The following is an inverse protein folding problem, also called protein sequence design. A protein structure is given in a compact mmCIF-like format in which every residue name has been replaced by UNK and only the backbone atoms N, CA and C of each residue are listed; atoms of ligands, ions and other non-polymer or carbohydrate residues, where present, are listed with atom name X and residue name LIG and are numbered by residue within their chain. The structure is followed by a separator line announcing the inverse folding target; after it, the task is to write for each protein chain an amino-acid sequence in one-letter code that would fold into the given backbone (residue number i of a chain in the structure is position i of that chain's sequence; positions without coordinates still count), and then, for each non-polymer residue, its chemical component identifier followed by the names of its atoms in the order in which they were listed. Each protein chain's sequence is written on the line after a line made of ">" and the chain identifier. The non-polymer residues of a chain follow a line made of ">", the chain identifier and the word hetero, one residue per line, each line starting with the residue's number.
data_IF_356938558052
#
_entry.id   IF_356938558052
#
_cell.length_a   1.000
_cell.length_b   1.000
_cell.length_c   1.000
_cell.angle_alpha   90.00
_cell.angle_beta   90.00
_cell.angle_gamma   90.00
#
_symmetry.space_group_name_H-M   'P 1'
#
loop_
_entity.id
_entity.type
_entity.pdbx_description
1 polymer ?
#
# COMPACT_ATOMS: atom_id res chain seq x y z
N UNK A 1 -0.86 7.82 8.28
CA UNK A 1 -0.92 8.10 9.50
C UNK A 1 -0.37 9.88 9.74
N UNK A 2 0.46 10.38 9.29
CA UNK A 2 0.78 11.95 9.69
C UNK A 2 0.02 12.77 8.98
N UNK A 3 -0.65 12.74 7.35
CA UNK A 3 -1.36 13.43 6.81
C UNK A 3 -2.80 13.32 7.65
N UNK A 4 -3.43 12.25 8.23
CA UNK A 4 -4.67 11.72 8.88
C UNK A 4 -4.70 12.34 10.17
N UNK A 5 -3.92 12.84 10.52
CA UNK A 5 -3.38 13.70 11.85
C UNK A 5 -3.77 15.26 11.33
N UNK A 6 -2.85 15.50 10.38
CA UNK A 6 -3.06 17.05 9.78
C UNK A 6 -4.66 17.29 9.47
N UNK A 7 -5.16 16.55 8.64
CA UNK A 7 -6.95 16.75 8.73
C UNK A 7 -7.96 15.76 9.76
N UNK A 8 -7.50 15.12 10.87
CA UNK A 8 -8.25 15.51 12.43
C UNK A 8 -7.94 16.79 13.12
N UNK A 9 -6.72 17.69 12.59
CA UNK A 9 -6.91 18.48 13.67
C UNK A 9 -7.60 19.78 12.96
N UNK A 10 -7.65 20.13 11.67
CA UNK A 10 -8.62 20.52 10.73
C UNK A 10 -10.20 20.34 11.21
N UNK A 11 -10.53 19.54 11.92
CA UNK A 11 -11.62 19.26 11.95
C UNK A 11 -11.89 17.24 11.40
N UNK A 12 -11.29 17.14 10.60
CA UNK A 12 -12.03 15.70 10.21
C UNK A 12 -12.07 14.37 10.80
N UNK A 13 -13.49 14.10 10.60
CA UNK A 13 -13.88 13.12 11.29
C UNK A 13 -13.04 11.00 10.87
N UNK A 14 -12.34 10.40 11.93
CA UNK A 14 -12.07 9.61 11.26
C UNK A 14 -13.19 8.15 12.13
N UNK A 15 -13.38 7.07 11.04
CA UNK A 15 -13.70 5.95 11.80
C UNK A 15 -13.11 4.88 11.04
N UNK A 16 -11.82 4.02 12.09
CA UNK A 16 -11.89 2.82 11.30
C UNK A 16 -12.73 1.82 11.79
N UNK A 17 -12.66 0.76 11.29
CA UNK A 17 -13.59 -1.00 11.35
C UNK A 17 -15.40 -0.30 10.79
N UNK A 18 -14.94 0.87 10.35
CA UNK A 18 -16.52 1.39 9.51
C UNK A 18 -17.02 1.17 8.26
N UNK A 19 -17.08 0.10 7.32
CA UNK A 19 -17.34 -0.34 6.31
C UNK A 19 -18.97 0.62 5.64
N UNK A 20 -18.57 0.49 4.39
CA UNK A 20 -19.57 1.62 3.67
C UNK A 20 -20.14 0.13 2.91
N UNK A 21 -21.37 0.61 2.93
CA UNK A 21 -22.07 -0.69 2.15
C UNK A 21 -22.33 -0.13 0.65
N UNK A 22 -22.41 1.18 0.14
CA UNK A 22 -22.90 1.83 -0.79
C UNK A 22 -23.17 2.89 -1.43
N UNK A 23 -22.68 3.62 -2.33
CA UNK A 23 -22.80 5.02 -3.08
C UNK A 23 -24.49 4.64 -3.23
N UNK A 24 -24.82 6.25 -2.58
CA UNK A 24 -26.13 6.78 -3.59
C UNK A 24 -26.53 7.44 -4.60
N UNK A 25 -26.95 7.51 -5.56
CA UNK A 25 -26.82 8.07 -7.20
C UNK A 25 -27.90 8.64 -7.86
N UNK A 26 -28.41 9.57 -7.15
CA UNK A 26 -29.31 10.66 -8.21
C UNK A 26 -29.61 10.08 -9.64
N UNK A 27 -30.73 9.31 -10.03
CA UNK A 27 -30.89 9.10 -11.04
C UNK A 27 -31.54 10.13 -12.37
N UNK A 28 -31.64 11.34 -11.98
CA UNK A 28 -31.82 12.15 -12.56
C UNK A 28 -30.68 13.08 -13.53
N UNK A 29 -29.72 13.34 -12.37
CA UNK A 29 -28.45 14.04 -12.88
C UNK A 29 -27.08 13.37 -12.70
N UNK A 30 -27.51 12.05 -12.34
CA UNK A 30 -26.41 10.96 -12.32
C UNK A 30 -25.39 11.33 -11.05
N UNK A 31 -25.70 12.04 -10.16
CA UNK A 31 -24.42 12.25 -8.85
C UNK A 31 -24.52 11.67 -7.99
N UNK A 32 -23.70 11.18 -7.49
CA UNK A 32 -23.59 11.05 -5.91
C UNK A 32 -24.00 11.66 -5.11
N UNK A 33 -24.84 11.10 -4.07
CA UNK A 33 -25.50 12.29 -2.97
C UNK A 33 -24.95 11.91 -1.87
N UNK A 34 -24.70 10.64 -0.94
CA UNK A 34 -24.85 10.19 0.04
C UNK A 34 -24.09 8.53 -0.48
N UNK A 35 -23.57 8.13 1.07
CA UNK A 35 -23.55 6.51 1.13
C UNK A 35 -24.26 6.23 2.08
N UNK A 36 -24.23 4.85 2.46
CA UNK A 36 -24.79 3.74 3.31
C UNK A 36 -23.76 3.02 3.71
N UNK A 37 -23.76 3.24 5.26
CA UNK A 37 -23.11 2.69 6.00
C UNK A 37 -23.22 1.18 6.38
N UNK A 38 -22.34 0.18 6.86
CA UNK A 38 -22.82 -0.90 7.86
C UNK A 38 -23.83 -0.90 8.66
N UNK A 39 -24.06 -0.02 9.38
CA UNK A 39 -25.22 -0.12 10.39
C UNK A 39 -26.41 0.85 9.89
N UNK A 40 -26.64 1.13 8.42
CA UNK A 40 -27.76 1.51 7.31
C UNK A 40 -28.28 2.74 7.73
N UNK A 41 -26.81 3.36 8.51
CA UNK A 41 -26.89 5.33 8.14
C UNK A 41 -26.90 5.64 6.73
N UNK A 42 -27.34 6.55 6.56
CA UNK A 42 -27.37 7.51 5.55
C UNK A 42 -26.23 8.40 5.58
N UNK A 43 -25.02 8.55 4.53
CA UNK A 43 -24.18 10.00 5.23
C UNK A 43 -24.05 10.62 3.69
N UNK A 44 -24.91 11.83 4.02
CA UNK A 44 -24.62 12.92 2.62
C UNK A 44 -23.59 13.70 2.44
N UNK A 45 -22.47 13.79 1.29
CA UNK A 45 -21.86 14.26 0.77
C UNK A 45 -21.58 15.04 -0.42
N UNK A 46 -20.86 16.25 -0.74
CA UNK A 46 -21.00 16.59 -2.12
C UNK A 46 -19.81 15.99 -3.15
N UNK A 47 -18.64 15.57 -2.58
CA UNK A 47 -17.80 14.74 -3.07
C UNK A 47 -17.60 13.15 -2.22
N UNK A 48 -16.75 12.24 -2.80
CA UNK A 48 -16.36 10.87 -2.57
C UNK A 48 -15.13 10.78 -3.04
N UNK A 49 -14.11 10.30 -2.14
CA UNK A 49 -12.70 9.93 -2.72
C UNK A 49 -12.55 8.57 -2.31
N UNK A 50 -12.48 7.72 -3.33
CA UNK A 50 -12.80 6.37 -2.87
C UNK A 50 -11.44 5.30 -3.35
N UNK A 51 -10.77 4.65 -2.56
CA UNK A 51 -9.68 3.98 -3.14
C UNK A 51 -10.51 2.90 -3.56
N UNK A 52 -9.53 1.76 -4.94
CA UNK A 52 -9.74 1.10 -5.96
C UNK A 52 -10.23 -0.02 -4.99
N UNK A 53 -9.71 -0.09 -3.80
CA UNK A 53 -10.49 -1.78 -3.36
C UNK A 53 -11.13 -2.10 -2.60
N UNK A 54 -12.15 -0.52 -2.81
CA UNK A 54 -13.15 -0.57 -1.75
C UNK A 54 -14.47 -0.65 -3.02
N UNK A 55 -14.42 -0.46 -4.55
CA UNK A 55 -14.96 -0.90 -5.40
C UNK A 55 -15.43 -2.12 -5.79
N UNK A 56 -16.47 -2.61 -6.65
CA UNK A 56 -16.86 -3.81 -7.19
C UNK A 56 -16.24 -4.05 -7.98
N UNK A 57 -15.86 -5.11 -8.60
CA UNK A 57 -15.31 -5.85 -9.27
C UNK A 57 -16.48 -5.79 -10.60
N UNK A 58 -17.63 -5.40 -10.57
CA UNK A 58 -18.11 -5.04 -11.96
C UNK A 58 -18.04 -3.70 -12.47
N UNK A 59 -17.96 -2.87 -11.63
CA UNK A 59 -17.25 -1.23 -11.73
C UNK A 59 -15.55 -1.26 -12.02
N UNK A 60 -14.88 -2.19 -11.86
CA UNK A 60 -13.47 -1.94 -12.17
C UNK A 60 -13.41 -3.23 -13.76
N UNK A 61 -14.10 -3.62 -13.97
CA UNK A 61 -14.36 -4.78 -15.19
C UNK A 61 -13.37 -4.33 -15.80
N UNK A 62 -13.20 -3.29 -16.48
CA UNK A 62 -12.34 -2.59 -17.37
C UNK A 62 -11.00 -2.12 -17.24
N UNK A 63 -10.71 -2.23 -15.77
CA UNK A 63 -9.35 -1.91 -15.48
C UNK A 63 -8.45 -3.04 -16.06
N UNK A 64 -7.20 -3.23 -16.43
CA UNK A 64 -6.01 -3.48 -16.36
C UNK A 64 -4.78 -3.37 -15.11
N UNK A 65 -4.91 -4.09 -14.15
CA UNK A 65 -4.22 -3.77 -13.06
C UNK A 65 -2.72 -4.51 -13.43
N UNK A 66 -1.67 -3.82 -12.99
CA UNK A 66 -0.26 -4.13 -12.96
C UNK A 66 0.21 -4.65 -11.71
N UNK A 67 0.70 -5.78 -11.48
CA UNK A 67 1.17 -6.36 -9.85
C UNK A 67 2.42 -6.10 -9.92
N UNK A 68 2.68 -5.91 -8.22
CA UNK A 68 4.15 -5.63 -7.89
C UNK A 68 4.57 -7.21 -6.77
N UNK A 69 5.84 -7.12 -7.26
CA UNK A 69 6.25 -8.69 -6.51
C UNK A 69 6.99 -8.11 -5.40
N UNK A 70 6.85 -8.50 -4.27
CA UNK A 70 7.45 -8.04 -2.88
C UNK A 70 7.71 -9.44 -2.28
N UNK A 71 8.91 -9.45 -1.61
CA UNK A 71 9.40 -9.99 -0.38
C UNK A 71 9.79 -9.10 0.59
N UNK A 72 9.94 -10.28 1.84
CA UNK A 72 10.28 -9.15 3.03
C UNK A 72 10.86 -10.08 3.88
N UNK A 73 12.24 -9.84 4.16
CA UNK A 73 13.24 -11.08 4.56
C UNK A 73 13.67 -10.59 5.92
N UNK A 74 13.95 -10.87 7.02
CA UNK A 74 14.81 -10.93 8.16
C UNK A 74 15.66 -11.99 8.20
N UNK A 75 17.14 -11.17 8.54
CA UNK A 75 18.31 -11.52 8.02
C UNK A 75 19.34 -11.27 9.45
N UNK A 76 19.78 -11.96 9.99
CA UNK A 76 20.67 -11.78 10.57
C UNK A 76 22.38 -11.15 10.55
N UNK A 77 22.38 -10.57 8.88
CA UNK A 77 23.23 -10.27 8.57
C UNK A 77 23.31 -9.15 7.60
N UNK A 78 23.79 -8.57 7.81
CA UNK A 78 23.89 -7.12 6.62
C UNK A 78 24.47 -8.09 5.07
N UNK A 79 23.68 -7.79 4.27
CA UNK A 79 24.10 -8.18 2.47
C UNK A 79 25.73 -7.63 2.44
N UNK A 80 26.02 -6.31 2.34
CA UNK A 80 27.33 -6.11 2.32
C UNK A 80 28.44 -5.53 4.33
N UNK A 81 29.23 -6.84 4.29
CA UNK A 81 29.67 -6.20 5.57
C UNK A 81 31.01 -4.49 5.51
N UNK A 82 30.15 -4.10 6.59
CA UNK A 82 30.82 -2.87 6.74
C UNK A 82 31.37 -2.89 8.39
N UNK A 83 32.50 -1.70 8.44
CA UNK A 83 32.77 -1.27 9.53
C UNK A 83 31.94 -0.99 10.76
N UNK A 84 30.66 -0.14 10.17
CA UNK A 84 29.27 -0.35 11.17
C UNK A 84 28.36 -0.97 10.60
N UNK A 85 27.44 -1.48 11.58
CA UNK A 85 26.17 -2.68 11.65
C UNK A 85 25.32 -1.49 11.38
N UNK A 86 24.83 -0.17 11.66
CA UNK A 86 24.39 0.73 11.25
C UNK A 86 24.11 1.46 9.87
N UNK A 87 23.74 0.37 8.77
CA UNK A 87 23.56 1.18 8.08
C UNK A 87 22.26 1.05 7.48
N UNK A 88 21.80 1.17 6.69
CA UNK A 88 20.45 1.87 5.56
C UNK A 88 21.02 1.18 4.35
N UNK A 89 20.97 0.74 2.85
CA UNK A 89 21.60 0.46 2.17
C UNK A 89 20.52 0.02 1.17
N UNK A 90 20.71 0.82 -0.49
CA UNK A 90 20.00 0.16 -1.37
C UNK A 90 20.85 -0.36 -2.70
N UNK A 91 20.58 -1.57 -2.72
CA UNK A 91 20.56 -2.97 -3.95
C UNK A 91 20.15 -2.96 -5.21
N UNK A 92 20.60 -2.67 -6.16
CA UNK A 92 19.21 -3.15 -7.26
C UNK A 92 20.26 -3.74 -8.41
N UNK A 93 19.08 -5.18 -8.36
CA UNK A 93 19.81 -6.05 -9.34
C UNK A 93 19.20 -6.06 -10.45
N UNK A 94 19.95 -6.05 -11.58
CA UNK A 94 19.52 -5.82 -13.04
C UNK A 94 19.01 -7.00 -13.82
N UNK A 95 17.79 -7.36 -14.12
CA UNK A 95 17.42 -8.41 -14.77
C UNK A 95 18.32 -9.44 -15.41
N UNK A 96 18.29 -10.74 -15.50
CA UNK A 96 19.20 -11.34 -16.21
C UNK A 96 18.55 -11.96 -16.87
N UNK A 97 17.10 -12.30 -17.13
CA UNK A 97 16.32 -12.68 -18.41
C UNK A 97 15.27 -11.61 -19.02
N UNK A 98 15.41 -12.01 -20.18
CA UNK A 98 14.83 -10.76 -21.31
C UNK A 98 13.07 -10.71 -20.55
N UNK A 99 12.42 -9.56 -20.69
CA UNK A 99 11.40 -9.70 -19.98
C UNK A 99 11.08 -9.71 -18.51
N UNK A 100 12.13 -9.66 -17.25
CA UNK A 100 12.00 -9.54 -16.47
C UNK A 100 12.37 -8.21 -16.12
N UNK A 101 12.05 -7.94 -14.80
CA UNK A 101 12.17 -6.59 -14.37
C UNK A 101 13.40 -6.29 -13.53
N UNK A 102 14.31 -4.96 -12.95
CA UNK A 102 15.59 -4.38 -12.06
C UNK A 102 15.00 -4.77 -10.67
N UNK A 103 15.46 -5.83 -9.67
CA UNK A 103 14.70 -5.45 -8.63
C UNK A 103 15.50 -5.19 -7.19
N UNK A 104 14.84 -3.67 -6.83
CA UNK A 104 14.93 -3.45 -5.64
C UNK A 104 14.97 -3.86 -4.56
N UNK A 105 16.48 -4.12 -3.96
CA UNK A 105 16.89 -4.88 -2.43
C UNK A 105 16.82 -3.27 -1.68
N UNK A 106 16.05 -3.02 -0.23
CA UNK A 106 16.57 -1.97 0.62
C UNK A 106 16.54 -2.72 1.76
N UNK A 107 17.79 -2.91 2.74
CA UNK A 107 18.03 -2.62 3.39
C UNK A 107 18.10 -2.39 4.95
N UNK A 108 17.09 -2.59 5.82
CA UNK A 108 16.76 -1.48 7.30
C UNK A 108 17.52 -2.23 8.20
N UNK A 109 18.91 -1.52 9.01
CA UNK A 109 19.12 -1.79 10.17
C UNK A 109 18.21 -1.80 11.65
N UNK A 110 18.54 -2.19 12.66
CA UNK A 110 17.30 -2.09 13.48
C UNK A 110 17.51 -0.07 14.38
N UNK A 111 18.39 0.40 13.91
CA UNK A 111 18.12 1.50 13.91
C UNK A 111 16.62 2.58 13.44
N UNK A 112 16.01 1.85 12.65
CA UNK A 112 15.35 2.13 11.50
C UNK A 112 13.80 2.12 12.28
N UNK A 113 14.34 1.83 13.51
CA UNK A 113 12.49 1.22 14.27
C UNK A 113 12.11 -0.14 13.83
N UNK A 114 12.30 -0.40 12.80
CA UNK A 114 11.76 -1.38 11.88
C UNK A 114 12.06 -2.85 12.33
N UNK A 115 12.92 -3.61 12.86
CA UNK A 115 13.44 -4.91 13.07
C UNK A 115 13.91 -4.93 14.79
N UNK A 116 14.15 -6.03 15.07
CA UNK A 116 15.17 -6.10 16.49
C UNK A 116 16.39 -6.12 16.10
N UNK A 117 17.04 -5.64 17.18
CA UNK A 117 18.43 -5.76 17.30
C UNK A 117 19.35 -7.48 16.85
N UNK A 118 20.23 -6.79 16.37
CA UNK A 118 20.86 -8.11 15.90
C UNK A 118 20.03 -8.73 14.49
N UNK A 119 19.38 -8.37 13.72
CA UNK A 119 18.52 -8.19 12.38
C UNK A 119 18.71 -7.07 11.61
N UNK A 120 17.92 -7.83 10.67
CA UNK A 120 18.10 -6.74 9.35
C UNK A 120 16.90 -6.80 8.90
N UNK A 121 15.91 -5.77 8.22
CA UNK A 121 14.71 -6.38 7.33
C UNK A 121 15.28 -5.98 5.67
N UNK A 122 15.14 -6.73 5.53
CA UNK A 122 15.54 -6.78 3.95
C UNK A 122 14.12 -6.71 2.96
N UNK A 123 13.03 -5.60 2.55
CA UNK A 123 12.64 -5.77 1.14
C UNK A 123 12.82 -5.89 -0.02
N UNK A 124 12.60 -6.37 -0.68
CA UNK A 124 12.76 -6.93 -2.32
C UNK A 124 11.20 -6.02 -3.15
N UNK A 125 11.45 -5.33 -3.95
CA UNK A 125 10.44 -4.83 -5.17
C UNK A 125 10.61 -5.19 -6.58
N UNK A 126 9.93 -5.35 -6.89
CA UNK A 126 9.95 -5.23 -8.94
C UNK A 126 8.24 -4.99 -9.13
N UNK A 127 8.11 -4.88 -10.37
CA UNK A 127 7.04 -5.41 -11.16
C UNK A 127 7.01 -6.62 -11.33
N UNK A 128 5.67 -7.38 -11.28
CA UNK A 128 5.98 -8.43 -11.45
C UNK A 128 5.75 -9.35 -13.06
N UNK A 129 6.46 -10.29 -13.09
CA UNK A 129 6.27 -10.99 -14.23
C UNK A 129 6.16 -12.13 -14.38
N UNK A 130 5.77 -12.67 -12.73
CA UNK A 130 5.17 -14.09 -12.76
C UNK A 130 4.80 -13.77 -11.03
N UNK A 131 4.83 -14.87 -10.07
CA UNK A 131 5.00 -14.78 -8.84
C UNK A 131 5.92 -14.40 -7.94
N UNK A 132 5.65 -13.98 -7.29
CA UNK A 132 6.85 -12.72 -6.24
C UNK A 132 7.70 -13.21 -5.32
N UNK A 133 7.78 -14.74 -5.61
CA UNK A 133 8.53 -16.32 -5.26
C UNK A 133 9.60 -16.44 -7.24
N UNK A 134 8.62 -16.30 -7.83
CA UNK A 134 9.54 -16.61 -9.09
C UNK A 134 10.22 -15.43 -9.84
#
# INVERSE_FOLDING_TARGET
>A
QCFCRMCAVFGGIYCLRHKVQCLVVDKDSGKCKAIIDHLGQRINAKYFIVEDSYLSEETCSNVQYKQISRAVLITDQSILKADSDQQISILVVPPVESGTCAVRVTELCSSTMTCMKDTYLVHLTCSSSKTARE
#
